data_IF_187865693151
#
_entry.id   IF_187865693151
#
_cell.length_a   1.000
_cell.length_b   1.000
_cell.length_c   1.000
_cell.angle_alpha   90.00
_cell.angle_beta   90.00
_cell.angle_gamma   90.00
#
_symmetry.space_group_name_H-M   'P 1'
#
loop_
_entity.id
_entity.type
_entity.pdbx_description
1 polymer ?
#
# COMPACT_ATOMS: atom_id res chain seq x y z
N UNK A 1 12.13 -21.75 1.04
CA UNK A 1 11.49 -22.71 1.80
C UNK A 1 10.05 -21.25 2.30
N UNK A 2 10.08 -19.95 2.42
CA UNK A 2 9.27 -18.93 2.60
C UNK A 2 7.83 -19.09 1.63
N UNK A 3 8.72 -18.90 0.39
CA UNK A 3 7.44 -18.90 -1.34
C UNK A 3 6.84 -20.16 -1.23
N UNK A 4 7.53 -21.82 -1.00
CA UNK A 4 7.06 -22.26 -1.22
C UNK A 4 5.66 -22.39 -0.26
N UNK A 5 5.75 -22.03 1.06
CA UNK A 5 4.53 -22.36 2.39
C UNK A 5 3.93 -21.29 1.76
N UNK A 6 4.30 -19.92 1.46
CA UNK A 6 2.96 -19.09 0.91
C UNK A 6 2.40 -19.75 -0.45
N UNK A 7 2.88 -20.52 -0.82
CA UNK A 7 2.06 -21.21 -2.24
C UNK A 7 0.92 -22.23 -1.72
N UNK A 8 1.91 -23.17 -0.88
CA UNK A 8 1.01 -23.86 -0.51
C UNK A 8 -0.12 -23.81 0.11
N UNK A 9 -0.21 -22.91 1.14
CA UNK A 9 -1.34 -22.27 2.05
C UNK A 9 -2.05 -21.33 1.07
N UNK A 10 -1.88 -20.34 0.13
CA UNK A 10 -2.72 -19.85 -1.00
C UNK A 10 -3.34 -21.35 -2.00
N UNK A 11 -3.12 -22.15 -2.36
CA UNK A 11 -3.14 -23.30 -3.18
C UNK A 11 -4.17 -24.38 -2.76
N UNK A 12 -4.25 -24.53 -0.92
CA UNK A 12 -4.66 -25.38 -0.04
C UNK A 12 -5.78 -24.47 0.55
N UNK A 13 -6.02 -23.04 0.47
CA UNK A 13 -7.21 -22.49 0.35
C UNK A 13 -8.29 -22.15 -0.40
N UNK A 14 -7.30 -22.51 -1.87
CA UNK A 14 -8.55 -22.20 -2.76
C UNK A 14 -9.00 -23.52 -3.06
N UNK A 15 -8.46 -24.37 -2.98
CA UNK A 15 -8.75 -25.84 -3.33
C UNK A 15 -9.84 -25.84 -2.34
N UNK A 16 -10.38 -25.79 -0.88
CA UNK A 16 -11.23 -25.96 -0.85
C UNK A 16 -12.35 -25.58 -0.66
N UNK A 17 -12.71 -24.54 -1.21
CA UNK A 17 -13.36 -22.80 -1.09
C UNK A 17 -14.40 -22.67 -2.05
N UNK A 18 -15.48 -23.11 -1.94
CA UNK A 18 -16.48 -22.91 -2.70
C UNK A 18 -17.64 -21.12 -2.35
N UNK A 19 -16.35 -20.60 -2.37
CA UNK A 19 -16.56 -19.22 -2.02
C UNK A 19 -17.75 -18.40 -2.12
N UNK A 20 -18.51 -18.65 -1.57
CA UNK A 20 -19.76 -17.76 -1.29
C UNK A 20 -19.56 -16.23 -1.78
N UNK A 21 -20.78 -15.63 -2.49
CA UNK A 21 -20.30 -14.64 -3.05
C UNK A 21 -19.87 -13.25 -2.44
N UNK A 22 -20.00 -13.12 -1.11
CA UNK A 22 -19.99 -12.70 -0.01
C UNK A 22 -18.51 -12.87 0.56
N UNK A 23 -17.44 -13.76 0.33
CA UNK A 23 -16.16 -13.76 0.71
C UNK A 23 -15.45 -13.86 -0.43
N UNK A 24 -16.06 -13.64 -1.71
CA UNK A 24 -15.28 -13.00 -3.09
C UNK A 24 -14.64 -11.65 -2.86
N UNK A 25 -16.07 -11.15 -2.69
CA UNK A 25 -15.88 -10.03 -2.63
C UNK A 25 -15.56 -9.25 -1.58
N UNK A 26 -15.37 -9.75 -0.17
CA UNK A 26 -14.03 -9.46 0.39
C UNK A 26 -12.59 -9.72 0.18
N UNK A 27 -12.75 -10.94 -0.50
CA UNK A 27 -10.96 -11.02 -1.23
C UNK A 27 -10.83 -10.16 -2.22
N UNK A 28 -11.48 -9.55 -3.09
CA UNK A 28 -11.75 -8.35 -4.30
C UNK A 28 -11.56 -6.54 -3.54
N UNK A 29 -11.96 -6.52 -2.10
CA UNK A 29 -11.52 -5.16 -1.40
C UNK A 29 -10.25 -5.09 -0.75
N UNK A 30 -10.18 -6.11 -0.26
CA UNK A 30 -8.18 -6.75 0.34
C UNK A 30 -7.66 -6.31 -0.79
N UNK A 31 -7.84 -6.97 -1.78
CA UNK A 31 -6.52 -7.19 -3.13
C UNK A 31 -6.68 -5.93 -3.30
N UNK A 32 -7.89 -4.60 -3.28
CA UNK A 32 -7.39 -3.46 -3.86
C UNK A 32 -6.78 -2.24 -2.69
N UNK A 33 -7.44 -2.73 -1.66
CA UNK A 33 -6.44 -2.18 -0.41
C UNK A 33 -4.98 -2.49 -0.14
N UNK A 34 -4.49 -3.23 -0.62
CA UNK A 34 -3.47 -3.99 -1.02
C UNK A 34 -2.00 -3.30 -1.84
N UNK A 35 -2.97 -3.25 -3.06
CA UNK A 35 -2.51 -2.19 -3.66
C UNK A 35 -1.74 -1.01 -3.73
N UNK A 36 -3.10 -0.06 -3.04
CA UNK A 36 -2.84 1.19 -2.54
C UNK A 36 -1.83 1.17 -1.48
N UNK A 37 -2.22 -0.24 -0.42
CA UNK A 37 -0.90 0.23 0.63
C UNK A 37 0.65 -0.37 -0.05
N UNK A 38 0.65 -1.16 -1.38
CA UNK A 38 2.10 -1.11 -2.40
C UNK A 38 2.61 0.22 -2.69
N UNK A 39 1.37 0.80 -3.45
CA UNK A 39 1.82 1.85 -4.06
C UNK A 39 2.13 3.25 -2.90
N UNK A 40 1.77 3.56 -2.45
CA UNK A 40 2.06 4.72 -1.29
C UNK A 40 3.85 4.74 -1.19
N UNK A 41 4.25 3.33 -0.81
CA UNK A 41 6.09 3.66 -0.58
C UNK A 41 6.95 3.82 -1.54
N UNK A 42 5.65 3.24 -2.73
CA UNK A 42 6.50 3.34 -3.90
C UNK A 42 6.40 4.96 -4.53
N UNK A 43 5.42 5.65 -4.17
CA UNK A 43 5.40 7.06 -4.53
C UNK A 43 6.25 7.72 -3.43
N UNK A 44 6.32 7.78 -2.42
CA UNK A 44 6.21 8.64 -1.64
C UNK A 44 8.08 8.18 -0.70
N UNK A 45 8.96 6.99 -0.91
CA UNK A 45 10.07 6.42 -0.95
C UNK A 45 11.33 6.29 -2.59
N UNK A 46 10.53 5.42 -2.91
CA UNK A 46 11.21 4.88 -3.96
C UNK A 46 11.40 6.05 -5.27
N UNK A 47 10.17 6.67 -5.05
CA UNK A 47 10.44 7.82 -6.75
C UNK A 47 11.53 8.87 -6.08
N UNK A 48 11.35 9.30 -4.71
CA UNK A 48 12.36 10.58 -4.45
C UNK A 48 14.03 9.95 -4.44
N UNK A 49 14.15 8.64 -3.67
CA UNK A 49 15.13 8.35 -3.86
C UNK A 49 15.62 8.28 -5.12
N UNK A 50 15.42 7.26 -6.13
CA UNK A 50 15.38 7.39 -7.44
C UNK A 50 15.66 9.25 -8.24
N UNK A 51 14.95 9.69 -8.13
CA UNK A 51 15.76 11.09 -7.99
C UNK A 51 16.93 11.45 -7.53
N UNK A 52 17.22 11.73 -6.62
CA UNK A 52 18.44 11.48 -5.65
C UNK A 52 19.40 10.75 -6.64
N UNK A 53 19.13 9.48 -6.57
CA UNK A 53 20.51 8.89 -7.14
C UNK A 53 20.43 9.35 -8.77
N UNK A 54 19.72 9.59 -9.48
CA UNK A 54 19.41 10.10 -10.90
C UNK A 54 20.57 11.57 -10.44
N UNK A 55 20.12 12.39 -9.63
CA UNK A 55 20.73 13.91 -9.59
C UNK A 55 22.31 13.59 -9.01
N UNK A 56 23.11 12.67 -8.40
CA UNK A 56 24.13 12.31 -8.43
C UNK A 56 24.58 11.81 -9.48
N UNK A 57 24.17 10.85 -10.24
CA UNK A 57 24.81 10.56 -11.27
C UNK A 57 24.99 11.39 -12.14
N UNK A 58 24.06 11.85 -12.54
CA UNK A 58 24.19 12.95 -13.21
C UNK A 58 24.67 14.53 -13.15
N UNK A 59 25.28 14.96 -11.78
CA UNK A 59 25.90 15.70 -11.12
C UNK A 59 25.43 17.33 -11.49
N UNK A 60 24.15 17.19 -11.41
CA UNK A 60 22.97 18.07 -11.63
C UNK A 60 23.10 18.70 -10.22
N UNK A 61 23.61 19.61 -9.66
CA UNK A 61 23.49 20.61 -8.55
C UNK A 61 22.92 21.43 -8.56
N UNK A 62 21.29 20.98 -8.31
CA UNK A 62 19.91 22.02 -8.26
C UNK A 62 20.21 21.65 -6.82
N UNK A 63 20.96 22.70 -5.89
CA UNK A 63 20.24 22.61 -4.14
C UNK A 63 18.98 22.46 -3.58
N UNK A 64 17.98 23.18 -4.41
CA UNK A 64 16.24 22.99 -4.23
C UNK A 64 15.48 21.39 -4.37
N UNK A 65 16.31 20.21 -5.11
CA UNK A 65 15.75 19.51 -4.83
C UNK A 65 15.80 18.57 -4.10
N UNK A 66 16.73 18.60 -3.24
CA UNK A 66 17.31 17.45 -1.59
C UNK A 66 16.07 18.02 -0.55
N UNK A 67 15.82 19.19 -0.29
CA UNK A 67 15.16 19.44 0.89
C UNK A 67 13.47 19.04 0.21
N UNK A 68 12.83 19.64 -1.01
CA UNK A 68 11.83 19.30 -1.69
C UNK A 68 11.68 17.63 -1.34
N UNK A 69 13.01 16.43 -1.79
CA UNK A 69 12.19 15.37 -1.80
C UNK A 69 12.48 14.58 0.02
N UNK A 70 13.17 15.18 0.89
CA UNK A 70 13.28 15.04 2.40
C UNK A 70 11.66 15.41 2.99
N UNK A 71 11.05 16.52 2.49
CA UNK A 71 9.95 16.42 2.46
C UNK A 71 8.78 15.56 2.61
N UNK A 72 8.64 15.33 0.87
CA UNK A 72 8.10 14.32 0.38
C UNK A 72 8.62 12.74 0.98
N UNK A 73 9.76 12.49 1.76
CA UNK A 73 10.06 11.27 2.47
C UNK A 73 9.31 11.54 3.80
N UNK A 74 9.39 12.44 3.99
CA UNK A 74 8.74 12.78 5.58
C UNK A 74 7.53 12.58 5.20
N UNK A 75 6.59 12.87 4.50
CA UNK A 75 5.12 12.45 4.37
C UNK A 75 4.77 11.38 4.51
N UNK A 76 5.70 10.52 3.88
CA UNK A 76 5.38 8.65 3.99
C UNK A 76 5.10 8.25 5.34
N UNK A 77 5.38 8.53 6.48
CA UNK A 77 4.47 7.95 7.56
C UNK A 77 3.02 8.22 8.05
N UNK A 78 2.48 9.32 7.49
CA UNK A 78 1.56 10.18 7.12
C UNK A 78 0.52 9.58 6.18
N UNK A 79 1.13 9.12 5.01
CA UNK A 79 0.22 8.76 4.37
C UNK A 79 0.22 7.50 4.41
N UNK A 80 1.65 6.51 4.98
CA UNK A 80 1.05 4.96 5.17
C UNK A 80 0.25 4.89 6.30
N UNK A 81 0.26 6.01 7.53
CA UNK A 81 -0.85 5.24 8.13
C UNK A 81 -1.80 5.73 8.01
N UNK A 82 -2.08 6.83 7.12
CA UNK A 82 -3.54 7.25 6.77
C UNK A 82 -4.19 5.73 5.79
N UNK A 83 -3.51 5.06 5.03
CA UNK A 83 -3.45 4.38 4.28
C UNK A 83 -3.75 2.95 5.12
N UNK A 84 -3.17 2.89 5.99
CA UNK A 84 -3.56 1.77 6.91
C UNK A 84 -4.87 1.69 7.96
N UNK A 85 -5.37 3.20 8.01
CA UNK A 85 -6.46 3.42 8.42
C UNK A 85 -7.59 3.12 7.27
N UNK A 86 -7.54 3.61 6.23
CA UNK A 86 -8.67 3.49 5.37
C UNK A 86 -8.92 2.46 4.59
N UNK A 87 -7.45 0.86 4.74
CA UNK A 87 -7.73 -0.20 4.21
C UNK A 87 -8.01 -0.91 5.48
N UNK A 88 -8.39 -0.75 6.48
CA UNK A 88 -8.42 -1.01 7.78
C UNK A 88 -9.92 -1.60 7.80
N UNK A 89 -10.72 -2.75 7.50
CA UNK A 89 -11.64 -2.84 7.24
C UNK A 89 -12.94 -2.36 8.40
N UNK A 90 -12.76 -2.62 9.63
CA UNK A 90 -12.92 -1.37 10.48
C UNK A 90 -13.59 -0.70 10.75
N UNK A 91 -13.00 0.41 10.14
CA UNK A 91 -13.33 1.59 9.76
C UNK A 91 -14.49 1.97 8.95
N UNK A 92 -14.52 1.43 7.81
CA UNK A 92 -15.33 1.57 6.65
C UNK A 92 -17.16 0.87 7.04
N UNK A 93 -17.00 0.19 8.08
CA UNK A 93 -18.44 -0.32 8.65
C UNK A 93 -18.34 0.89 10.02
N UNK A 94 -18.02 1.33 10.51
CA UNK A 94 -18.29 2.44 11.10
C UNK A 94 -19.01 3.55 10.53
N UNK A 95 -17.72 4.00 9.54
CA UNK A 95 -18.34 5.05 8.66
C UNK A 95 -19.97 4.73 7.90
N UNK A 96 -19.96 3.97 7.75
CA UNK A 96 -21.19 3.25 6.54
C UNK A 96 -22.39 2.91 7.50
N UNK A 97 -22.38 2.72 9.31
CA UNK A 97 -23.05 2.64 10.63
C UNK A 97 -23.24 3.80 10.44
N UNK A 98 -22.41 5.12 10.77
CA UNK A 98 -22.66 6.45 11.32
C UNK A 98 -24.01 7.08 9.96
N UNK A 99 -24.01 6.60 9.02
CA UNK A 99 -24.22 7.37 7.69
C UNK A 99 -26.03 7.30 7.82
N UNK A 100 -26.38 5.78 8.47
CA UNK A 100 -27.79 5.20 8.49
C UNK A 100 -28.15 5.31 9.46
N UNK A 101 -27.98 6.22 10.39
CA UNK A 101 -28.82 6.58 11.70
C UNK A 101 -28.88 7.88 11.45
#
# INVERSE_FOLDING_TARGET
ISLQLLSHTFYTLNRKSNISAKTKNYHRQMTRSLIIQALIPNVTILLPISILICQFLTRLETAEFVPVMFIIIGTHSIAHSLTLILCTRNYRRAYILKVSI
#
